data_IF_025873175912
#
_entry.id   IF_025873175912
#
_cell.length_a   1.000
_cell.length_b   1.000
_cell.length_c   1.000
_cell.angle_alpha   90.00
_cell.angle_beta   90.00
_cell.angle_gamma   90.00
#
_symmetry.space_group_name_H-M   'P 1'
#
loop_
_entity.id
_entity.type
_entity.pdbx_description
1 polymer ?
#
# COMPACT_ATOMS: atom_id res chain seq x y z
N UNK A 1 -11.56 -1.38 -10.68
CA UNK A 1 -10.96 -1.26 -9.53
C UNK A 1 -9.69 -2.53 -9.98
N UNK A 2 -8.54 -1.99 -10.02
CA UNK A 2 -7.98 -2.64 -10.53
C UNK A 2 -7.11 -3.97 -9.24
N UNK A 3 -7.80 -5.06 -9.94
CA UNK A 3 -6.86 -5.99 -8.27
C UNK A 3 -5.68 -6.30 -8.44
N UNK A 4 -5.19 -5.59 -7.47
CA UNK A 4 -3.40 -5.93 -6.99
C UNK A 4 -3.49 -7.58 -6.84
N UNK A 5 -2.23 -7.66 -7.17
CA UNK A 5 -2.10 -9.48 -6.75
C UNK A 5 -1.75 -9.67 -5.23
N UNK A 6 -1.86 -10.77 -4.98
CA UNK A 6 -1.49 -10.64 -3.33
C UNK A 6 0.18 -10.48 -3.29
N UNK A 7 0.83 -10.83 -3.92
CA UNK A 7 2.33 -10.35 -4.08
C UNK A 7 2.18 -8.69 -3.90
N UNK A 8 0.87 -8.35 -4.43
CA UNK A 8 1.27 -6.29 -4.02
C UNK A 8 0.42 -6.15 -3.24
N UNK A 9 -0.18 -6.73 -2.72
CA UNK A 9 -0.67 -6.62 -1.26
C UNK A 9 0.02 -7.00 -0.52
N UNK A 10 1.29 -8.19 -0.24
CA UNK A 10 1.86 -8.04 0.76
C UNK A 10 3.36 -7.16 0.45
N UNK A 11 3.91 -6.65 -0.84
CA UNK A 11 4.84 -5.59 -1.00
C UNK A 11 4.36 -4.49 -0.11
N UNK A 12 3.16 -3.94 -0.36
CA UNK A 12 1.86 -2.57 0.15
C UNK A 12 2.43 -3.05 1.76
N UNK A 13 2.18 -4.18 2.35
CA UNK A 13 2.15 -4.41 3.83
C UNK A 13 2.73 -4.22 4.59
N UNK A 14 4.38 -4.86 3.84
CA UNK A 14 5.56 -5.00 4.46
C UNK A 14 5.95 -3.53 4.15
N UNK A 15 5.85 -2.57 2.77
CA UNK A 15 6.30 -1.24 3.59
C UNK A 15 5.76 -0.21 4.20
N UNK A 16 4.10 -0.96 4.29
CA UNK A 16 3.12 0.09 5.36
C UNK A 16 4.14 0.12 7.27
N UNK A 17 4.16 -1.49 7.41
CA UNK A 17 4.95 -1.82 8.50
C UNK A 17 6.61 -1.10 8.63
N UNK A 18 6.95 -1.34 7.63
CA UNK A 18 8.66 -0.40 7.47
C UNK A 18 8.43 1.12 7.83
N UNK A 19 6.88 1.95 7.43
CA UNK A 19 7.00 3.54 7.71
C UNK A 19 6.05 3.53 8.58
N UNK A 20 6.19 2.93 10.01
CA UNK A 20 6.03 3.30 11.36
C UNK A 20 4.19 3.53 10.89
N UNK A 21 3.66 2.47 10.20
CA UNK A 21 2.33 2.75 10.11
C UNK A 21 1.86 3.67 9.45
N UNK A 22 2.69 4.53 8.91
CA UNK A 22 2.44 5.69 8.54
C UNK A 22 1.61 5.94 6.78
N UNK A 23 0.26 6.02 6.54
CA UNK A 23 0.03 5.95 5.04
C UNK A 23 0.85 7.04 4.48
N UNK A 24 1.08 8.11 4.85
CA UNK A 24 1.34 9.02 3.74
C UNK A 24 2.82 8.45 3.24
N UNK A 25 3.75 8.34 4.61
CA UNK A 25 4.90 7.91 4.27
C UNK A 25 5.10 6.54 3.32
N UNK A 26 4.13 5.43 3.29
CA UNK A 26 3.98 4.21 2.79
C UNK A 26 3.30 4.84 1.14
N UNK A 27 2.68 5.48 1.27
CA UNK A 27 2.39 6.46 -0.32
C UNK A 27 3.86 6.62 -1.03
N UNK A 28 4.28 7.35 -0.32
CA UNK A 28 5.90 8.10 -0.58
C UNK A 28 6.14 7.10 -0.95
N UNK A 29 6.43 6.38 -0.42
CA UNK A 29 7.56 4.70 -0.66
C UNK A 29 7.04 3.92 -1.91
N UNK A 30 5.66 3.74 -2.27
CA UNK A 30 5.36 3.59 -3.05
C UNK A 30 4.85 3.72 -4.36
N UNK A 31 5.49 4.97 -4.38
CA UNK A 31 5.78 5.97 -5.85
C UNK A 31 6.97 5.07 -7.06
N UNK A 32 7.97 5.00 -6.53
CA UNK A 32 9.36 4.49 -7.18
C UNK A 32 8.62 2.72 -7.77
N UNK A 33 8.08 2.42 -7.29
CA UNK A 33 7.13 0.95 -7.52
C UNK A 33 6.32 0.79 -8.06
N UNK A 34 5.41 1.67 -7.78
CA UNK A 34 4.07 2.17 -8.95
C UNK A 34 4.28 3.15 -10.05
N UNK A 35 4.80 4.41 -10.14
CA UNK A 35 5.00 4.89 -10.89
C UNK A 35 3.68 6.48 -10.16
N UNK A 36 3.61 7.42 -10.42
CA UNK A 36 3.02 8.74 -9.92
C UNK A 36 1.05 8.47 -10.03
N UNK A 37 1.21 7.71 -10.86
CA UNK A 37 -0.58 7.19 -11.14
C UNK A 37 -0.63 5.80 -11.08
N UNK A 38 0.23 4.75 -10.94
CA UNK A 38 -0.16 3.69 -10.63
C UNK A 38 -0.43 2.99 -9.12
N UNK A 39 0.34 3.53 -8.28
CA UNK A 39 0.44 3.49 -7.02
C UNK A 39 -1.61 3.14 -6.24
N UNK A 40 -1.58 2.53 -5.01
CA UNK A 40 -3.01 2.46 -4.40
C UNK A 40 -3.26 3.97 -4.08
N UNK A 41 -4.23 3.74 -3.71
CA UNK A 41 -4.97 4.88 -3.11
C UNK A 41 -4.99 5.29 -1.93
N UNK A 42 -5.14 6.39 -1.35
CA UNK A 42 -5.01 6.08 0.54
C UNK A 42 -6.14 5.31 0.95
N UNK A 43 -7.32 5.32 0.44
CA UNK A 43 -8.32 4.71 0.75
C UNK A 43 -8.08 2.92 0.74
N UNK A 44 -7.72 2.72 -0.67
CA UNK A 44 -7.34 1.14 -0.91
C UNK A 44 -6.23 0.75 0.05
N UNK A 45 -5.17 1.76 0.12
CA UNK A 45 -4.19 0.90 0.97
C UNK A 45 -5.01 1.03 2.58
N UNK A 46 -5.73 2.00 2.98
CA UNK A 46 -6.33 1.94 4.10
C UNK A 46 -7.72 0.49 4.32
N UNK A 47 -8.05 0.10 3.56
CA UNK A 47 -8.90 -1.38 3.12
C UNK A 47 -8.06 -2.41 2.85
N UNK A 48 -6.78 -2.27 2.55
CA UNK A 48 -5.53 -3.31 2.75
C UNK A 48 -5.02 -3.58 4.21
N UNK A 49 -4.64 -2.65 4.92
CA UNK A 49 -4.50 -2.58 6.38
C UNK A 49 -5.89 -3.35 7.11
N UNK A 50 -6.40 -2.34 7.00
CA UNK A 50 -7.88 -2.95 7.72
C UNK A 50 -8.37 -4.51 7.23
N UNK A 51 -7.54 -5.07 6.42
CA UNK A 51 -8.10 -6.63 5.94
C UNK A 51 -6.61 -7.53 6.56
N UNK A 52 -6.08 -6.82 6.99
CA UNK A 52 -5.03 -7.81 7.54
C UNK A 52 -4.79 -7.88 8.91
N UNK A 53 -5.58 -6.71 9.78
CA UNK A 53 -5.57 -6.37 11.00
C UNK A 53 -7.00 -7.30 11.45
N UNK A 54 -7.98 -7.42 10.85
CA UNK A 54 -8.92 -8.06 11.41
C UNK A 54 -8.74 -9.77 10.92
#
# INVERSE_FOLDING_TARGET
MTSYTIEQHVQIIKLYYQNECSLVQTLRALRPFYGRRGGPSKSTLQRLVAKFET
#
